data_IF_850008553700
#
_entry.id   IF_850008553700
#
_cell.length_a   1.000
_cell.length_b   1.000
_cell.length_c   1.000
_cell.angle_alpha   90.00
_cell.angle_beta   90.00
_cell.angle_gamma   90.00
#
_symmetry.space_group_name_H-M   'P 1'
#
loop_
_entity.id
_entity.type
_entity.pdbx_description
1 polymer ?
#
# COMPACT_ATOMS: atom_id res chain seq x y z
N UNK A 1 -70.05 -18.67 -20.79
CA UNK A 1 -68.70 -18.13 -21.28
C UNK A 1 -68.05 -17.43 -20.21
N UNK A 2 -67.32 -17.66 -19.71
CA UNK A 2 -66.94 -17.07 -18.69
C UNK A 2 -65.00 -17.45 -19.05
N UNK A 3 -64.43 -16.07 -19.64
CA UNK A 3 -62.91 -16.41 -19.67
C UNK A 3 -62.26 -15.99 -18.30
N UNK A 4 -61.40 -16.33 -17.66
CA UNK A 4 -60.62 -16.07 -16.82
C UNK A 4 -59.07 -16.35 -16.70
N UNK A 5 -58.81 -14.71 -16.89
CA UNK A 5 -57.44 -14.17 -16.90
C UNK A 5 -56.30 -14.32 -16.19
N UNK A 6 -56.10 -15.49 -16.12
CA UNK A 6 -54.22 -15.79 -14.97
C UNK A 6 -53.37 -14.57 -15.46
N UNK A 7 -53.43 -13.74 -14.25
CA UNK A 7 -52.01 -12.83 -14.96
C UNK A 7 -51.17 -13.16 -14.07
N UNK A 8 -49.89 -14.00 -14.88
CA UNK A 8 -48.45 -14.45 -14.33
C UNK A 8 -48.05 -13.29 -14.16
N UNK A 9 -47.60 -12.77 -12.66
CA UNK A 9 -46.61 -11.93 -12.27
C UNK A 9 -44.93 -12.38 -12.37
N UNK A 10 -44.23 -12.15 -13.42
CA UNK A 10 -43.00 -12.43 -13.44
C UNK A 10 -41.93 -11.06 -12.20
N UNK A 11 -42.08 -12.12 -11.06
CA UNK A 11 -40.79 -11.31 -10.08
C UNK A 11 -39.40 -11.57 -10.98
N UNK A 12 -39.28 -10.50 -11.07
CA UNK A 12 -37.81 -9.89 -11.71
C UNK A 12 -37.04 -9.65 -10.05
N UNK A 13 -35.99 -11.24 -9.62
CA UNK A 13 -35.57 -10.77 -8.77
C UNK A 13 -34.08 -9.90 -9.49
N UNK A 14 -33.76 -8.79 -8.23
CA UNK A 14 -32.64 -7.96 -8.78
C UNK A 14 -32.01 -8.87 -8.43
N UNK A 15 -30.87 -9.23 -9.24
CA UNK A 15 -29.31 -9.94 -9.05
C UNK A 15 -28.73 -8.78 -8.53
N UNK A 16 -28.20 -8.95 -6.63
CA UNK A 16 -27.59 -8.48 -6.47
C UNK A 16 -26.55 -8.55 -6.80
N UNK A 17 -25.49 -7.54 -7.75
CA UNK A 17 -24.20 -8.00 -8.18
C UNK A 17 -23.30 -7.78 -6.86
N UNK A 18 -22.85 -8.87 -6.28
CA UNK A 18 -21.85 -8.63 -5.41
C UNK A 18 -20.62 -8.09 -5.92
N UNK A 19 -20.16 -6.64 -5.90
CA UNK A 19 -18.84 -6.41 -6.53
C UNK A 19 -17.91 -6.94 -5.13
N UNK A 20 -17.23 -7.68 -5.13
CA UNK A 20 -15.99 -8.44 -4.77
C UNK A 20 -15.25 -7.07 -4.33
N UNK A 21 -15.53 -5.86 -3.70
CA UNK A 21 -14.30 -5.02 -3.78
C UNK A 21 -13.02 -5.50 -2.56
N UNK A 22 -12.06 -6.84 -3.89
CA UNK A 22 -10.94 -7.10 -3.07
C UNK A 22 -10.02 -5.36 -2.38
N UNK A 23 -9.95 -5.48 -0.91
CA UNK A 23 -9.65 -4.76 -0.54
C UNK A 23 -7.65 -4.33 -1.05
N UNK A 24 -7.62 -3.97 -1.57
CA UNK A 24 -6.04 -4.18 -2.39
C UNK A 24 -5.42 -2.75 -1.36
N UNK A 25 -4.32 -3.51 -0.44
CA UNK A 25 -3.53 -2.86 0.79
C UNK A 25 -2.54 -2.15 -0.09
N UNK A 26 -2.29 -1.02 -0.19
CA UNK A 26 -1.56 0.04 -1.23
C UNK A 26 -1.64 0.98 -0.41
N UNK A 27 -1.06 2.68 -0.53
CA UNK A 27 -0.12 3.37 0.15
C UNK A 27 -2.24 3.69 0.98
N UNK A 28 -1.90 3.99 1.55
CA UNK A 28 -1.04 4.98 2.34
C UNK A 28 -0.38 4.43 3.61
N UNK A 29 0.01 3.58 3.56
CA UNK A 29 0.52 2.65 4.73
C UNK A 29 1.85 2.73 4.70
N UNK A 30 2.95 2.99 5.46
CA UNK A 30 4.06 2.26 5.76
C UNK A 30 5.03 1.15 5.68
N UNK A 31 3.74 0.09 6.31
CA UNK A 31 4.01 -0.88 6.24
C UNK A 31 3.58 -1.53 5.04
N UNK A 32 4.61 -2.18 4.48
CA UNK A 32 4.24 -2.80 3.03
C UNK A 32 3.50 -4.22 3.51
N UNK A 33 2.47 -4.06 2.44
CA UNK A 33 1.54 -5.76 2.64
C UNK A 33 2.16 -6.81 1.35
N UNK A 34 1.43 -7.45 1.71
CA UNK A 34 1.80 -9.01 0.71
C UNK A 34 0.74 -9.04 -0.60
N UNK A 35 -0.27 -7.96 -0.95
CA UNK A 35 -0.89 -7.95 -2.21
C UNK A 35 -0.02 -7.46 -3.27
N UNK A 36 -0.21 -8.23 -4.70
CA UNK A 36 0.64 -7.89 -5.81
C UNK A 36 -1.09 -7.95 -6.60
N UNK A 37 -0.72 -7.08 -8.00
CA UNK A 37 -1.43 -6.12 -8.76
C UNK A 37 -2.21 -7.68 -9.41
N UNK A 38 -2.94 -7.39 -10.35
CA UNK A 38 -3.58 -8.68 -11.14
C UNK A 38 -2.52 -8.40 -12.71
N UNK A 39 -2.45 -9.44 -13.37
CA UNK A 39 -1.54 -9.60 -14.10
C UNK A 39 -2.05 -8.63 -15.73
N UNK A 40 -1.32 -7.99 -16.25
CA UNK A 40 -1.58 -6.84 -16.89
C UNK A 40 -1.42 -5.47 -16.10
N UNK A 41 -2.00 -5.27 -14.90
CA UNK A 41 -2.83 -4.23 -14.44
C UNK A 41 -0.90 -3.35 -14.26
N UNK A 42 -1.63 -2.20 -14.39
CA UNK A 42 -0.75 -0.93 -13.70
C UNK A 42 -1.47 0.38 -13.17
N UNK A 43 -0.62 0.44 -12.32
CA UNK A 43 -0.71 2.25 -11.99
C UNK A 43 0.44 2.88 -11.33
N UNK A 44 -0.14 4.16 -11.07
CA UNK A 44 0.81 5.45 -10.69
C UNK A 44 0.26 5.98 -9.20
N UNK A 45 1.67 5.47 -8.24
CA UNK A 45 1.00 6.41 -7.14
C UNK A 45 2.00 7.47 -6.77
N UNK A 46 1.57 8.71 -6.47
CA UNK A 46 2.17 10.13 -5.63
C UNK A 46 1.32 10.47 -4.68
N UNK A 47 2.53 10.73 -3.86
CA UNK A 47 2.23 11.40 -2.94
C UNK A 47 3.38 12.53 -2.37
N UNK A 48 3.06 13.28 -1.75
CA UNK A 48 3.53 14.42 -0.95
C UNK A 48 3.75 13.75 0.84
N UNK A 49 4.92 13.62 1.34
CA UNK A 49 4.81 13.88 2.78
C UNK A 49 5.97 14.48 3.34
N UNK A 50 5.43 14.76 4.90
CA UNK A 50 6.50 15.63 5.60
C UNK A 50 7.11 14.17 6.60
N UNK A 51 8.78 14.33 6.70
CA UNK A 51 9.05 12.92 7.55
C UNK A 51 9.17 13.94 8.81
N UNK A 52 9.55 13.09 9.42
CA UNK A 52 10.17 13.22 11.49
C UNK A 52 10.99 14.00 11.43
N UNK A 53 11.61 14.65 10.61
CA UNK A 53 13.46 15.52 10.72
C UNK A 53 12.55 16.73 10.02
N UNK A 54 11.08 16.81 9.72
CA UNK A 54 11.14 18.62 8.76
C UNK A 54 10.80 17.71 7.41
N UNK A 55 11.71 17.28 6.76
CA UNK A 55 12.10 17.25 5.18
C UNK A 55 10.58 16.83 4.42
N UNK A 56 10.94 17.91 3.65
CA UNK A 56 9.86 17.31 2.49
C UNK A 56 9.65 16.75 1.08
N UNK A 57 9.09 15.86 0.80
CA UNK A 57 9.20 14.73 0.07
C UNK A 57 7.82 15.11 -0.79
N UNK A 58 8.46 14.56 -2.07
CA UNK A 58 7.33 13.96 -3.44
C UNK A 58 7.99 13.11 -3.66
N UNK A 59 6.96 12.41 -3.95
CA UNK A 59 7.17 10.85 -4.57
C UNK A 59 6.39 10.40 -5.55
N UNK A 60 6.86 9.90 -6.59
CA UNK A 60 5.98 9.26 -7.78
C UNK A 60 6.60 7.85 -7.61
N UNK A 61 5.24 6.96 -8.65
CA UNK A 61 5.76 5.47 -7.92
C UNK A 61 5.07 4.64 -9.03
N UNK A 62 5.66 4.60 -10.16
CA UNK A 62 4.83 3.56 -11.11
C UNK A 62 4.69 1.97 -10.81
N UNK A 63 4.04 1.10 -11.02
CA UNK A 63 3.85 -0.25 -10.67
C UNK A 63 3.16 -1.17 -11.90
N UNK A 64 4.19 -1.60 -12.60
CA UNK A 64 3.08 -2.74 -13.42
C UNK A 64 3.67 -4.34 -13.25
N UNK A 65 2.77 -5.31 -13.12
CA UNK A 65 2.25 -6.57 -12.95
C UNK A 65 2.33 -7.15 -14.09
N UNK A 66 3.87 -7.19 -14.93
CA UNK A 66 3.66 -8.18 -16.23
C UNK A 66 3.45 -9.53 -16.02
N UNK A 67 3.13 -10.55 -14.80
CA UNK A 67 2.96 -11.73 -14.32
C UNK A 67 1.94 -12.07 -13.23
N UNK A 68 1.45 -12.92 -13.46
CA UNK A 68 0.88 -13.48 -11.91
C UNK A 68 1.68 -13.25 -10.74
N UNK A 69 1.33 -12.82 -9.60
CA UNK A 69 2.14 -12.85 -8.41
C UNK A 69 3.70 -11.69 -8.74
N UNK A 70 3.48 -10.98 -9.78
CA UNK A 70 4.93 -10.56 -9.80
C UNK A 70 4.45 -8.84 -10.22
N UNK A 71 4.88 -7.70 -9.01
CA UNK A 71 4.94 -6.05 -9.15
C UNK A 71 6.45 -6.06 -9.65
N UNK A 72 6.62 -5.29 -10.82
CA UNK A 72 7.44 -4.21 -10.82
C UNK A 72 7.70 -2.63 -10.66
N UNK A 73 8.17 -2.38 -10.12
CA UNK A 73 8.06 -1.00 -8.95
C UNK A 73 9.13 0.12 -9.51
N UNK A 74 9.23 0.84 -10.05
CA UNK A 74 10.06 2.14 -9.59
C UNK A 74 9.33 3.19 -8.88
N UNK A 75 10.66 4.09 -8.30
CA UNK A 75 10.17 5.22 -7.41
C UNK A 75 11.11 6.40 -7.40
N UNK A 76 10.51 7.86 -7.90
CA UNK A 76 11.27 8.88 -8.29
C UNK A 76 11.11 9.38 -6.49
N UNK A 77 11.90 9.82 -5.79
CA UNK A 77 11.63 10.42 -4.53
C UNK A 77 12.54 12.22 -4.51
N UNK A 78 11.97 12.78 -4.67
CA UNK A 78 12.46 14.50 -4.17
C UNK A 78 12.25 15.05 -3.15
N UNK A 79 13.30 15.60 -2.22
CA UNK A 79 13.21 16.78 -1.48
C UNK A 79 13.14 17.73 -1.60
N UNK A 80 12.05 18.41 -1.64
CA UNK A 80 11.16 19.71 -1.90
C UNK A 80 12.41 20.94 -0.91
N UNK A 81 12.86 20.21 0.31
CA UNK A 81 13.80 21.56 0.82
C UNK A 81 15.23 21.53 0.63
N UNK A 82 15.50 20.62 -0.31
CA UNK A 82 16.94 20.60 -1.51
C UNK A 82 17.96 19.83 -0.90
N UNK A 83 17.04 18.84 -0.25
CA UNK A 83 17.87 17.46 -0.04
C UNK A 83 18.24 16.37 -0.94
N UNK A 84 18.38 15.51 -0.35
CA UNK A 84 18.69 13.85 -1.34
C UNK A 84 17.48 13.82 -2.41
N UNK A 85 17.79 13.28 -3.55
CA UNK A 85 17.01 12.57 -4.23
C UNK A 85 17.36 11.47 -4.49
N UNK A 86 16.64 10.62 -4.49
CA UNK A 86 16.38 9.09 -4.65
C UNK A 86 15.74 8.17 -5.54
N UNK A 87 15.91 7.64 -6.34
CA UNK A 87 15.48 6.57 -7.64
C UNK A 87 15.47 5.52 -6.97
N UNK A 88 14.53 4.29 -6.66
CA UNK A 88 14.37 3.09 -6.55
C UNK A 88 13.62 2.16 -7.21
N UNK A 89 14.31 1.07 -7.83
CA UNK A 89 13.71 -0.40 -8.67
C UNK A 89 13.34 -1.19 -7.41
N UNK A 90 12.21 -1.76 -7.34
CA UNK A 90 12.32 -3.15 -6.25
C UNK A 90 10.98 -4.19 -6.99
N UNK A 91 11.30 -4.95 -6.91
CA UNK A 91 10.24 -6.19 -7.33
C UNK A 91 9.74 -6.77 -6.55
N UNK A 92 7.97 -6.74 -6.45
CA UNK A 92 7.30 -7.91 -5.54
C UNK A 92 7.12 -9.11 -5.84
N UNK A 93 7.49 -10.33 -4.87
CA UNK A 93 6.96 -11.35 -5.47
C UNK A 93 5.99 -12.24 -4.60
N UNK A 94 4.45 -12.42 -4.95
CA UNK A 94 3.97 -13.34 -3.95
C UNK A 94 4.42 -14.69 -4.10
N UNK A 95 4.41 -15.11 -2.53
CA UNK A 95 4.95 -16.71 -2.49
C UNK A 95 3.44 -17.06 -2.33
N UNK A 96 2.27 -16.76 -1.86
CA UNK A 96 0.97 -17.46 -2.01
C UNK A 96 -0.06 -16.93 -1.87
N UNK A 97 -0.89 -17.41 -2.89
CA UNK A 97 -2.61 -16.70 -3.01
C UNK A 97 -3.35 -16.26 -1.75
N UNK A 98 -3.85 -14.75 -2.34
CA UNK A 98 -4.46 -14.51 -1.15
C UNK A 98 -6.15 -15.52 -1.23
N UNK A 99 -6.32 -15.52 0.15
CA UNK A 99 -7.37 -16.63 0.46
C UNK A 99 -8.56 -15.46 1.06
N UNK A 100 -9.89 -15.82 1.00
CA UNK A 100 -10.64 -15.32 1.88
C UNK A 100 -10.57 -15.96 3.47
N UNK A 101 -10.84 -14.98 4.50
CA UNK A 101 -10.66 -14.86 5.58
C UNK A 101 -9.23 -15.83 5.85
N UNK A 102 -8.14 -15.41 5.15
CA UNK A 102 -6.81 -16.64 5.42
C UNK A 102 -5.80 -15.46 5.36
N UNK A 103 -4.57 -15.92 5.22
CA UNK A 103 -3.37 -15.29 5.14
C UNK A 103 -2.47 -15.27 3.77
N UNK A 104 -1.76 -14.86 4.00
CA UNK A 104 -1.08 -14.80 2.02
C UNK A 104 0.38 -13.92 2.20
N UNK A 105 1.71 -14.35 1.39
CA UNK A 105 2.96 -14.00 2.23
C UNK A 105 3.84 -13.39 0.34
N UNK A 106 4.25 -12.10 0.79
CA UNK A 106 5.00 -11.60 -0.32
C UNK A 106 6.88 -11.23 -0.15
N UNK A 107 7.44 -11.46 -0.80
CA UNK A 107 9.20 -11.01 -0.60
C UNK A 107 9.20 -9.73 -1.67
N UNK A 108 9.45 -9.16 -1.17
CA UNK A 108 10.30 -7.65 -1.78
C UNK A 108 11.66 -7.90 -1.84
N UNK A 109 12.41 -6.75 -3.44
CA UNK A 109 13.64 -6.45 -2.92
C UNK A 109 14.05 -5.22 -3.78
N UNK A 110 14.55 -4.72 -3.67
CA UNK A 110 14.91 -3.03 -3.73
C UNK A 110 15.91 -2.83 -4.01
N UNK A 111 16.83 -1.69 -5.19
CA UNK A 111 17.83 -0.87 -4.93
C UNK A 111 17.34 -0.01 -5.10
N UNK A 112 18.24 1.48 -4.18
CA UNK A 112 17.73 2.77 -4.28
C UNK A 112 19.22 2.99 -4.67
N UNK A 113 19.11 4.56 -5.36
CA UNK A 113 20.11 5.36 -5.86
C UNK A 113 20.26 6.41 -5.35
N UNK A 114 21.38 7.21 -4.57
CA UNK A 114 20.95 8.45 -3.95
C UNK A 114 21.94 9.57 -4.65
N UNK A 115 21.30 10.70 -5.34
CA UNK A 115 22.05 11.16 -5.84
C UNK A 115 23.40 12.13 -5.27
N UNK A 116 23.83 13.11 -6.15
CA UNK A 116 24.76 13.90 -5.29
C UNK A 116 26.20 13.31 -4.22
N UNK A 117 26.26 11.68 -4.97
CA UNK A 117 27.15 11.56 -4.21
C UNK A 117 27.23 10.48 -3.04
N UNK A 118 25.70 10.49 -2.48
CA UNK A 118 25.73 9.90 -1.10
C UNK A 118 25.15 7.92 -1.31
N UNK A 119 25.38 7.35 -2.91
CA UNK A 119 25.82 5.87 -2.94
C UNK A 119 24.66 5.25 -3.11
N UNK A 120 24.33 4.13 -2.77
CA UNK A 120 23.45 3.27 -3.15
C UNK A 120 22.78 2.29 -1.92
N UNK A 121 22.17 2.26 -1.60
CA UNK A 121 21.36 1.63 -0.71
C UNK A 121 20.60 -0.06 -1.26
N UNK A 122 20.21 -0.94 -0.83
CA UNK A 122 19.54 -1.93 -0.79
C UNK A 122 18.69 -2.40 0.41
N UNK A 123 17.39 -2.86 -0.23
CA UNK A 123 16.57 -4.27 0.89
C UNK A 123 15.84 -4.85 0.24
N UNK A 124 15.59 -5.69 1.26
CA UNK A 124 14.61 -6.87 0.94
C UNK A 124 13.51 -6.86 2.60
N UNK A 125 12.63 -7.42 1.68
CA UNK A 125 11.17 -7.61 3.31
C UNK A 125 10.25 -8.67 2.64
N UNK A 126 10.11 -9.22 3.46
CA UNK A 126 8.95 -10.09 3.95
C UNK A 126 7.92 -9.79 4.70
N UNK A 127 6.94 -9.76 3.70
CA UNK A 127 5.42 -9.48 3.60
C UNK A 127 4.39 -10.40 4.21
N UNK A 128 3.38 -10.24 5.15
CA UNK A 128 2.30 -10.99 5.52
C UNK A 128 1.29 -10.44 5.44
N UNK A 129 0.19 -10.61 4.64
CA UNK A 129 -1.24 -10.21 4.78
C UNK A 129 -2.46 -10.98 5.30
N UNK A 130 -3.30 -10.63 6.26
CA UNK A 130 -3.86 -11.78 6.55
C UNK A 130 -5.61 -10.76 6.50
N UNK A 131 -6.33 -11.31 6.26
CA UNK A 131 -7.69 -10.45 5.30
C UNK A 131 -8.59 -11.46 6.83
N UNK A 132 -9.17 -10.19 7.66
CA UNK A 132 -9.94 -10.28 8.69
C UNK A 132 -10.89 -9.47 9.02
N UNK A 133 -12.38 -9.93 7.83
CA UNK A 133 -13.34 -9.24 8.29
C UNK A 133 -13.88 -8.67 9.60
N UNK A 134 -14.10 -6.82 9.38
CA UNK A 134 -14.28 -6.41 8.13
C UNK A 134 -12.81 -5.42 7.58
N UNK A 135 -11.91 -6.64 7.69
CA UNK A 135 -10.22 -5.52 7.98
C UNK A 135 -9.28 -6.29 7.31
N UNK A 136 -7.91 -5.98 7.26
CA UNK A 136 -7.00 -6.82 7.07
C UNK A 136 -5.54 -6.48 8.33
N UNK A 137 -5.02 -7.40 8.59
CA UNK A 137 -3.67 -7.37 9.05
C UNK A 137 -2.15 -7.33 8.72
N UNK A 138 -1.67 -6.45 8.69
CA UNK A 138 -0.26 -6.72 7.93
C UNK A 138 1.25 -6.63 8.74
N UNK A 139 1.71 -7.02 8.01
CA UNK A 139 3.24 -7.05 8.83
C UNK A 139 4.00 -7.34 7.60
N UNK A 140 4.97 -6.16 8.25
CA UNK A 140 6.56 -6.08 7.32
C UNK A 140 7.72 -6.32 8.02
N UNK A 141 8.64 -7.17 7.58
CA UNK A 141 10.19 -7.21 8.25
C UNK A 141 10.65 -7.46 7.36
N UNK A 142 11.67 -5.95 7.37
CA UNK A 142 12.51 -5.37 6.75
C UNK A 142 14.15 -5.58 7.05
N UNK A 143 15.23 -5.71 5.83
CA UNK A 143 16.04 -5.57 6.19
C UNK A 143 17.05 -4.60 5.09
N UNK A 144 17.39 -3.54 5.24
CA UNK A 144 18.19 -2.78 4.58
C UNK A 144 19.26 -2.26 5.07
N UNK A 145 20.25 -1.90 3.98
CA UNK A 145 21.68 -1.14 3.95
C UNK A 145 21.67 -0.04 3.59
N UNK A 146 22.20 0.75 4.48
CA UNK A 146 22.32 2.52 4.45
C UNK A 146 23.51 2.46 3.07
N UNK A 147 23.64 3.31 2.24
CA UNK A 147 24.44 3.96 1.53
C UNK A 147 25.92 3.84 2.62
N UNK A 148 25.90 4.07 3.87
CA UNK A 148 27.33 3.87 4.70
C UNK A 148 27.78 2.60 5.16
N UNK A 149 26.51 1.50 4.52
CA UNK A 149 26.64 0.08 4.86
C UNK A 149 26.51 0.00 6.22
N UNK A 150 25.48 0.53 7.14
CA UNK A 150 24.78 0.04 8.48
C UNK A 150 23.91 -1.16 8.16
N UNK A 151 23.44 -2.13 8.63
CA UNK A 151 22.33 -2.78 8.63
C UNK A 151 21.25 -2.14 9.21
N UNK A 152 19.93 -1.76 9.10
CA UNK A 152 19.15 -1.31 9.28
C UNK A 152 17.68 -2.20 9.26
N UNK A 153 17.22 -2.87 10.31
CA UNK A 153 16.06 -4.00 10.73
C UNK A 153 15.39 -2.87 10.91
N UNK A 154 14.30 -3.58 10.36
CA UNK A 154 12.56 -2.38 10.95
C UNK A 154 11.50 -3.91 11.03
N UNK A 155 10.49 -3.75 11.64
CA UNK A 155 9.37 -4.01 11.83
C UNK A 155 8.06 -3.37 11.57
N UNK A 156 7.51 -3.61 10.55
CA UNK A 156 6.23 -3.15 10.86
C UNK A 156 5.06 -3.74 11.04
N UNK A 157 3.82 -3.28 11.69
CA UNK A 157 2.80 -3.63 12.17
C UNK A 157 1.48 -2.56 10.92
N UNK A 158 0.66 -3.06 10.40
CA UNK A 158 -0.94 -2.37 10.38
C UNK A 158 -1.75 -2.90 10.36
N UNK A 159 -3.53 -2.56 10.65
CA UNK A 159 -3.90 -2.84 10.92
C UNK A 159 -5.36 -2.20 9.94
N UNK A 160 -6.28 -2.58 9.04
CA UNK A 160 -6.78 -1.95 8.40
C UNK A 160 -8.75 -2.41 8.56
N UNK A 161 -9.67 -0.79 8.28
CA UNK A 161 -10.65 -1.39 8.68
C UNK A 161 -11.41 -0.68 7.59
N UNK A 162 -12.19 -1.22 6.75
CA UNK A 162 -13.39 -0.86 6.10
C UNK A 162 -15.11 -0.42 6.80
N UNK A 163 -15.13 0.76 6.44
CA UNK A 163 -16.04 1.65 6.35
C UNK A 163 -16.59 2.08 5.62
N UNK A 164 -17.76 1.52 4.89
CA UNK A 164 -17.90 1.68 3.79
C UNK A 164 -17.71 2.44 2.61
N UNK A 165 -17.67 3.43 2.40
CA UNK A 165 -16.51 3.79 1.09
C UNK A 165 -15.16 4.11 1.77
N UNK A 166 -14.94 4.00 3.13
CA UNK A 166 -13.73 4.79 3.72
C UNK A 166 -12.63 3.23 4.46
N UNK A 167 -11.58 3.10 4.14
CA UNK A 167 -10.74 2.15 4.64
C UNK A 167 -10.10 3.43 6.00
N UNK A 168 -9.97 2.87 6.77
CA UNK A 168 -9.13 3.45 8.06
C UNK A 168 -7.87 2.78 8.59
N UNK A 169 -6.83 3.33 8.60
CA UNK A 169 -5.46 2.16 9.33
C UNK A 169 -4.92 2.81 10.63
N UNK A 170 -4.48 2.14 11.27
CA UNK A 170 -3.28 2.33 12.05
C UNK A 170 -2.15 1.66 12.36
N UNK A 171 -1.14 1.90 11.66
CA UNK A 171 0.04 1.29 11.50
C UNK A 171 1.41 1.97 12.48
N UNK A 172 2.40 0.56 13.32
CA UNK A 172 3.26 1.10 14.09
C UNK A 172 4.72 0.85 13.31
N UNK A 173 5.76 1.21 13.23
CA UNK A 173 6.80 0.29 12.54
C UNK A 173 7.78 0.76 13.84
N UNK A 174 8.84 -0.24 13.60
CA UNK A 174 10.24 0.25 15.00
C UNK A 174 11.38 -0.52 14.05
N UNK A 175 12.08 0.28 14.36
CA UNK A 175 13.13 0.33 13.46
C UNK A 175 14.32 0.69 14.47
N UNK A 176 15.27 -0.82 14.22
CA UNK A 176 17.20 -0.85 14.87
C UNK A 176 17.34 0.64 14.90
N UNK A 177 17.77 1.29 16.24
CA UNK A 177 18.31 2.72 16.87
C UNK A 177 17.20 4.05 16.40
N UNK A 178 16.05 3.46 16.19
CA UNK A 178 14.75 5.01 16.25
C UNK A 178 14.05 4.77 16.80
N UNK A 179 13.42 5.76 17.29
CA UNK A 179 12.30 5.08 18.45
C UNK A 179 10.85 5.18 17.18
N UNK A 180 9.95 4.40 17.79
CA UNK A 180 9.07 3.57 16.72
C UNK A 180 8.08 4.85 16.34
N UNK A 181 7.50 4.81 14.98
CA UNK A 181 6.47 5.45 14.44
C UNK A 181 4.91 4.87 14.80
N UNK A 182 4.58 5.60 15.07
CA UNK A 182 2.83 5.51 15.31
C UNK A 182 1.97 6.13 14.14
N UNK A 183 1.46 5.31 13.25
CA UNK A 183 0.32 6.47 12.50
C UNK A 183 -0.88 6.07 12.23
N UNK A 184 -1.72 6.76 11.98
CA UNK A 184 -2.94 6.85 11.36
C UNK A 184 -3.35 7.32 10.20
N UNK A 185 -4.43 6.82 9.42
CA UNK A 185 -4.33 7.53 8.23
C UNK A 185 -6.23 6.78 7.79
N UNK A 186 -6.51 7.00 6.56
CA UNK A 186 -7.81 7.04 5.51
C UNK A 186 -7.45 7.07 4.22
N UNK A 187 -8.49 6.25 3.78
CA UNK A 187 -8.10 6.20 2.30
C UNK A 187 -9.62 5.87 1.87
N UNK A 188 -9.72 6.47 0.30
CA UNK A 188 -11.19 6.59 -0.32
C UNK A 188 -11.07 6.50 -2.11
N UNK A 189 -11.76 5.42 -1.82
CA UNK A 189 -11.62 5.51 -3.63
C UNK A 189 -12.82 6.58 -4.48
N UNK A 190 -12.51 7.39 -4.99
CA UNK A 190 -13.39 8.50 -5.62
C UNK A 190 -14.07 8.57 -6.78
N UNK A 191 -12.97 7.93 -7.61
CA UNK A 191 -13.90 7.30 -9.16
C UNK A 191 -13.07 6.30 -8.99
N UNK A 192 -13.60 5.18 -10.59
CA UNK A 192 -13.29 3.76 -10.66
C UNK A 192 -11.54 3.85 -11.17
N UNK A 193 -10.57 3.33 -10.61
CA UNK A 193 -9.48 3.36 -10.45
C UNK A 193 -8.34 4.76 -9.67
N UNK A 194 -8.99 5.63 -9.14
CA UNK A 194 -8.36 6.54 -8.47
C UNK A 194 -8.84 6.79 -7.16
N UNK A 195 -7.71 6.47 -6.09
CA UNK A 195 -7.81 6.61 -4.59
C UNK A 195 -7.08 7.80 -4.32
N UNK A 196 -7.76 8.43 -2.95
CA UNK A 196 -6.89 9.22 -2.69
C UNK A 196 -6.96 9.36 -1.67
N UNK A 197 -5.35 9.08 -0.46
CA UNK A 197 -5.02 8.79 0.57
C UNK A 197 -4.27 9.99 1.89
N UNK A 198 -4.58 9.39 3.12
CA UNK A 198 -3.73 10.68 4.21
C UNK A 198 -3.51 9.78 5.12
N UNK A 199 -2.23 10.26 5.92
CA UNK A 199 -1.55 9.87 6.86
C UNK A 199 -0.87 10.59 8.01
N UNK A 200 -1.83 10.33 9.17
CA UNK A 200 -0.88 11.63 10.33
C UNK A 200 -0.11 10.53 10.96
N UNK A 201 1.25 10.40 11.64
CA UNK A 201 2.03 10.14 12.67
C UNK A 201 2.84 10.81 13.27
N UNK A 202 3.56 10.06 14.48
CA UNK A 202 4.33 10.52 15.61
C UNK A 202 5.76 9.39 15.34
N UNK A 203 6.77 10.23 15.46
CA UNK A 203 7.89 9.25 15.75
C UNK A 203 8.94 9.84 16.50
N UNK A 204 9.63 10.02 17.69
CA UNK A 204 9.97 10.87 18.77
C UNK A 204 9.70 11.59 19.12
N UNK A 205 8.45 11.86 19.37
CA UNK A 205 7.78 13.40 19.76
C UNK A 205 8.04 14.13 18.47
N UNK A 206 8.37 13.48 16.88
CA UNK A 206 8.17 14.59 15.96
C UNK A 206 6.63 14.18 15.03
N UNK A 207 5.96 15.05 14.42
CA UNK A 207 4.56 14.52 13.52
C UNK A 207 5.39 14.12 12.21
N UNK A 208 4.87 13.02 11.48
CA UNK A 208 5.01 12.92 10.01
C UNK A 208 3.20 12.80 9.48
N UNK A 209 3.34 13.31 8.42
CA UNK A 209 1.63 13.64 7.13
C UNK A 209 2.68 13.23 5.82
N UNK A 210 1.40 12.66 5.41
CA UNK A 210 1.80 12.61 3.62
C UNK A 210 0.48 13.17 3.28
N UNK A 211 -0.04 12.54 2.22
CA UNK A 211 -1.03 12.97 1.02
C UNK A 211 -0.65 12.38 -0.10
N UNK A 212 -1.29 11.24 -0.79
CA UNK A 212 -1.57 10.85 -1.94
C UNK A 212 -2.98 10.81 -2.71
N UNK A 213 -2.41 10.35 -3.66
CA UNK A 213 -3.12 9.34 -4.93
C UNK A 213 -2.86 7.95 -5.69
N UNK A 214 -3.63 6.97 -5.67
CA UNK A 214 -3.32 6.01 -6.61
C UNK A 214 -3.95 6.27 -7.86
N UNK A 215 -3.70 6.32 -9.03
CA UNK A 215 -4.23 5.87 -10.38
C UNK A 215 -3.94 4.85 -11.06
N UNK A 216 -5.18 3.50 -11.28
CA UNK A 216 -4.90 2.10 -11.99
C UNK A 216 -5.69 2.18 -12.98
N UNK A 217 -5.02 1.88 -13.88
CA UNK A 217 -5.47 1.80 -15.38
C UNK A 217 -5.01 0.65 -16.18
#
# INVERSE_FOLDING_TARGET
MNLSYTARQFLTLPALIWVCLSAQAGRPLTVDDANVNDTGVAHVETFWSRGADGARVLTIAPTYSPLQGLDLIAQDARTLSGGPHSQTIQTKLQLSQPRENGCHTALVFGATHWQKGQGQSGFMSANLSCDLAPGALHWSLVSSRSPQGADVPSLGVAWEHVMGSWTGHVESVAQRQAKPMLGVGLRRDILPGLQLDGTWGRMGGQTLFSLGSKWQF
#
